data_IF_569438902254
#
_entry.id   IF_569438902254
#
_cell.length_a   1.000
_cell.length_b   1.000
_cell.length_c   1.000
_cell.angle_alpha   90.00
_cell.angle_beta   90.00
_cell.angle_gamma   90.00
#
_symmetry.space_group_name_H-M   'P 1'
#
loop_
_entity.id
_entity.type
_entity.pdbx_description
1 polymer ?
#
# COMPACT_ATOMS: atom_id res chain seq x y z
N UNK A 1 11.59 -9.36 -19.56
CA UNK A 1 11.08 -10.91 -19.98
C UNK A 1 9.25 -10.53 -19.76
N UNK A 2 8.87 -9.55 -20.77
CA UNK A 2 7.61 -9.07 -20.53
C UNK A 2 6.58 -10.36 -20.92
N UNK A 3 5.87 -10.91 -19.86
CA UNK A 3 5.23 -12.36 -19.84
C UNK A 3 4.07 -11.94 -21.27
N UNK A 4 3.81 -12.98 -22.00
CA UNK A 4 2.74 -12.75 -23.59
C UNK A 4 1.67 -12.46 -23.14
N UNK A 5 1.16 -12.90 -22.06
CA UNK A 5 -0.12 -12.04 -21.36
C UNK A 5 -0.56 -10.71 -21.38
N UNK A 6 0.51 -10.10 -21.55
CA UNK A 6 0.53 -8.42 -21.78
C UNK A 6 0.53 -7.86 -22.94
N UNK A 7 1.07 -8.63 -23.65
CA UNK A 7 1.00 -8.07 -25.21
C UNK A 7 -0.54 -9.00 -25.81
N UNK A 8 -1.45 -9.63 -25.32
CA UNK A 8 -2.54 -10.35 -26.19
C UNK A 8 -4.20 -10.12 -24.84
N UNK A 9 -4.16 -9.54 -23.97
CA UNK A 9 -5.51 -9.46 -23.34
C UNK A 9 -6.39 -8.66 -23.89
N UNK A 10 -7.66 -9.16 -24.40
CA UNK A 10 -8.92 -8.79 -25.08
C UNK A 10 -9.35 -8.07 -24.01
N UNK A 11 -9.54 -6.86 -23.49
CA UNK A 11 -9.91 -6.01 -22.66
C UNK A 11 -11.57 -6.25 -22.88
N UNK A 12 -12.09 -6.80 -23.49
CA UNK A 12 -13.69 -6.60 -23.75
C UNK A 12 -14.29 -7.92 -23.61
N UNK A 13 -13.31 -9.32 -23.81
CA UNK A 13 -13.95 -10.43 -23.37
C UNK A 13 -13.07 -10.97 -21.93
N UNK A 14 -12.26 -10.15 -21.85
CA UNK A 14 -11.75 -10.48 -20.32
C UNK A 14 -12.28 -10.85 -19.34
N UNK A 15 -13.26 -9.70 -18.89
CA UNK A 15 -14.07 -10.15 -17.87
C UNK A 15 -15.55 -10.98 -17.71
N UNK A 16 -15.70 -11.98 -19.29
CA UNK A 16 -16.17 -13.36 -19.59
C UNK A 16 -15.22 -14.79 -19.43
N UNK A 17 -14.86 -14.26 -20.02
CA UNK A 17 -13.29 -15.38 -20.37
C UNK A 17 -12.96 -15.62 -18.82
N UNK A 18 -12.51 -14.60 -17.65
CA UNK A 18 -11.86 -14.71 -16.11
C UNK A 18 -13.01 -15.44 -15.17
N UNK A 19 -14.60 -14.89 -15.88
CA UNK A 19 -15.63 -15.51 -15.11
C UNK A 19 -15.38 -16.92 -15.20
N UNK A 20 -15.69 -17.17 -16.92
CA UNK A 20 -15.36 -18.67 -16.73
C UNK A 20 -14.54 -19.32 -16.24
N UNK A 21 -13.19 -19.01 -16.10
CA UNK A 21 -12.48 -19.64 -15.16
C UNK A 21 -12.38 -19.67 -14.17
N UNK A 22 -12.89 -18.60 -12.91
CA UNK A 22 -13.50 -19.06 -11.95
C UNK A 22 -14.48 -20.14 -11.50
N UNK A 23 -15.31 -20.04 -12.91
CA UNK A 23 -16.82 -21.27 -12.54
C UNK A 23 -15.90 -22.37 -12.43
N UNK A 24 -15.20 -22.57 -13.95
CA UNK A 24 -14.28 -24.22 -13.58
C UNK A 24 -13.39 -24.40 -12.84
N UNK A 25 -12.61 -23.48 -12.30
CA UNK A 25 -11.95 -23.87 -10.59
C UNK A 25 -13.00 -24.04 -9.89
N UNK A 26 -13.58 -23.35 -9.98
CA UNK A 26 -14.96 -24.09 -8.49
C UNK A 26 -15.35 -25.60 -8.48
N UNK A 27 -15.29 -26.26 -10.03
CA UNK A 27 -15.43 -27.40 -10.18
C UNK A 27 -14.41 -28.27 -9.56
N UNK A 28 -13.10 -28.10 -10.29
CA UNK A 28 -11.63 -28.76 -10.06
C UNK A 28 -12.06 -28.67 -8.70
N UNK A 29 -12.29 -27.84 -7.70
CA UNK A 29 -11.92 -27.62 -6.28
C UNK A 29 -12.65 -28.66 -5.85
N UNK A 30 -14.04 -28.80 -6.17
CA UNK A 30 -14.71 -29.43 -5.52
C UNK A 30 -14.17 -30.90 -5.63
N UNK A 31 -13.95 -31.42 -7.08
CA UNK A 31 -13.35 -32.76 -7.39
C UNK A 31 -11.87 -32.48 -6.16
N UNK A 32 -10.92 -31.83 -5.99
CA UNK A 32 -10.03 -31.93 -5.56
C UNK A 32 -10.35 -32.26 -3.87
N UNK A 33 -11.75 -31.37 -3.18
CA UNK A 33 -12.21 -31.64 -2.06
C UNK A 33 -12.72 -33.53 -2.06
N UNK A 34 -13.30 -33.74 -3.24
CA UNK A 34 -13.52 -34.90 -2.97
C UNK A 34 -12.50 -36.02 -3.00
N UNK A 35 -11.65 -36.61 -3.75
CA UNK A 35 -10.57 -36.89 -4.60
C UNK A 35 -9.49 -36.91 -3.70
N UNK A 36 -8.99 -35.50 -3.25
CA UNK A 36 -7.57 -35.58 -2.64
C UNK A 36 -7.52 -36.19 -1.30
N UNK A 37 -5.92 -36.51 -1.34
CA UNK A 37 -6.01 -37.49 0.07
C UNK A 37 -4.65 -37.04 0.26
N UNK A 38 -3.53 -36.41 -0.24
CA UNK A 38 -2.09 -36.13 0.00
C UNK A 38 -2.15 -34.69 -0.29
N UNK A 39 -0.60 -34.29 -0.13
CA UNK A 39 -0.48 -32.71 -0.35
C UNK A 39 -0.05 -32.84 -2.03
N UNK A 40 0.33 -33.60 -2.57
CA UNK A 40 0.15 -33.65 -4.45
C UNK A 40 -0.74 -33.82 -5.32
N UNK A 41 -2.23 -34.69 -4.20
CA UNK A 41 -3.49 -34.63 -4.79
C UNK A 41 -4.37 -33.64 -4.45
N UNK A 42 -4.35 -32.84 -3.48
CA UNK A 42 -4.78 -31.77 -2.63
C UNK A 42 -4.52 -30.51 -3.21
N UNK A 43 -2.72 -30.14 -1.86
CA UNK A 43 -2.60 -28.36 -2.05
C UNK A 43 -1.93 -28.31 -3.26
N UNK A 44 -1.09 -29.10 -3.82
CA UNK A 44 -0.57 -29.06 -5.02
C UNK A 44 -1.56 -28.34 -6.70
N UNK A 45 -2.33 -28.94 -6.25
CA UNK A 45 -3.18 -28.76 -7.80
C UNK A 45 -3.79 -27.35 -7.52
N UNK A 46 -4.60 -26.92 -5.88
CA UNK A 46 -5.12 -25.48 -5.94
C UNK A 46 -4.42 -24.57 -6.06
N UNK A 47 -2.87 -24.92 -5.41
CA UNK A 47 -1.78 -23.99 -5.98
C UNK A 47 -1.71 -23.49 -7.79
N UNK A 48 -1.63 -24.69 -8.40
CA UNK A 48 -1.62 -24.83 -9.93
C UNK A 48 -2.84 -23.73 -10.50
N UNK A 49 -4.03 -23.83 -9.90
CA UNK A 49 -5.07 -23.03 -9.98
C UNK A 49 -5.16 -21.56 -9.53
N UNK A 50 -4.75 -21.48 -8.24
CA UNK A 50 -4.16 -20.08 -7.97
C UNK A 50 -3.44 -19.51 -8.48
N UNK A 51 -2.16 -20.29 -9.13
CA UNK A 51 -1.01 -19.57 -10.17
C UNK A 51 -1.56 -19.24 -11.08
N UNK A 52 -2.68 -19.93 -11.94
CA UNK A 52 -2.99 -19.66 -12.84
C UNK A 52 -3.92 -18.77 -13.14
N UNK A 53 -5.23 -18.72 -12.30
CA UNK A 53 -5.73 -17.08 -12.03
C UNK A 53 -5.13 -16.03 -12.00
N UNK A 54 -3.87 -16.18 -10.77
CA UNK A 54 -3.39 -14.77 -10.05
C UNK A 54 -2.50 -14.35 -11.54
N UNK A 55 -1.90 -14.87 -12.61
CA UNK A 55 -1.06 -14.34 -13.30
C UNK A 55 -1.81 -13.64 -14.50
N UNK A 56 -3.42 -14.13 -14.60
CA UNK A 56 -4.02 -13.56 -15.69
C UNK A 56 -4.88 -12.22 -15.08
N UNK A 57 -5.18 -12.43 -13.61
CA UNK A 57 -5.53 -10.90 -12.97
C UNK A 57 -4.31 -10.13 -12.59
N UNK A 58 -3.33 -10.28 -12.32
CA UNK A 58 -1.85 -9.53 -12.77
C UNK A 58 -1.50 -8.64 -13.82
N UNK A 59 -1.80 -9.56 -14.60
CA UNK A 59 -1.83 -8.86 -15.88
C UNK A 59 -2.68 -7.36 -16.60
N UNK A 60 -3.47 -7.76 -15.86
CA UNK A 60 -5.16 -6.35 -16.22
C UNK A 60 -4.54 -5.64 -14.71
N UNK A 61 -4.80 -6.02 -13.80
CA UNK A 61 -4.25 -5.06 -12.53
C UNK A 61 -3.12 -3.93 -12.99
N UNK A 62 -1.94 -4.74 -13.82
CA UNK A 62 -0.86 -3.77 -13.83
C UNK A 62 -0.95 -2.96 -15.11
N UNK A 63 -1.75 -3.09 -16.46
CA UNK A 63 -2.50 -2.42 -17.29
C UNK A 63 -3.22 -1.63 -17.02
N UNK A 64 -3.91 -1.84 -15.83
CA UNK A 64 -4.91 -0.80 -15.35
C UNK A 64 -3.75 0.22 -14.25
N UNK A 65 -2.78 -0.22 -13.98
CA UNK A 65 -1.97 1.06 -13.14
C UNK A 65 -1.38 1.93 -13.46
N UNK A 66 -1.10 1.13 -14.64
CA UNK A 66 0.51 1.29 -15.29
C UNK A 66 -0.03 2.48 -16.75
N UNK A 67 -0.84 1.70 -17.68
CA UNK A 67 -1.42 2.79 -18.61
C UNK A 67 -2.94 2.34 -18.70
N UNK A 68 -3.93 2.91 -18.10
CA UNK A 68 -4.93 3.02 -17.76
C UNK A 68 -5.78 3.60 -18.89
N UNK A 69 -6.87 2.93 -19.48
CA UNK A 69 -7.76 3.52 -20.28
C UNK A 69 -9.21 3.20 -20.06
N UNK A 70 -10.42 3.40 -20.57
CA UNK A 70 -11.62 3.21 -19.96
C UNK A 70 -11.86 2.08 -20.22
N UNK A 71 -11.40 1.58 -21.30
CA UNK A 71 -11.39 -0.17 -21.35
C UNK A 71 -10.96 -0.72 -20.31
N UNK A 72 -9.63 -0.46 -20.28
CA UNK A 72 -8.77 -1.35 -18.84
C UNK A 72 -9.76 -0.97 -17.42
N UNK A 73 -9.58 0.21 -16.98
CA UNK A 73 -10.84 0.50 -16.27
C UNK A 73 -11.96 -0.15 -15.94
N UNK A 74 -12.82 -0.26 -17.19
CA UNK A 74 -14.53 -0.81 -17.44
C UNK A 74 -13.94 -2.57 -16.91
N UNK A 75 -12.84 -3.11 -17.73
CA UNK A 75 -12.60 -4.61 -17.53
C UNK A 75 -11.78 -4.70 -15.95
N UNK A 76 -11.58 -3.79 -15.51
CA UNK A 76 -11.11 -4.28 -13.89
C UNK A 76 -11.99 -4.22 -12.92
N UNK A 77 -13.12 -3.10 -12.95
CA UNK A 77 -14.29 -3.34 -12.41
C UNK A 77 -15.61 -4.07 -12.27
N UNK A 78 -15.34 -4.85 -13.45
CA UNK A 78 -16.19 -6.01 -13.59
C UNK A 78 -15.55 -7.12 -13.25
N UNK A 79 -14.07 -7.26 -13.09
CA UNK A 79 -13.12 -8.37 -12.52
C UNK A 79 -13.16 -8.81 -11.40
N UNK A 80 -13.05 -7.19 -10.53
CA UNK A 80 -12.69 -7.41 -8.83
C UNK A 80 -13.82 -7.85 -8.15
N UNK A 81 -14.91 -7.54 -8.20
CA UNK A 81 -16.32 -8.63 -7.48
C UNK A 81 -16.40 -9.81 -7.80
N UNK A 82 -15.46 -10.33 -8.79
CA UNK A 82 -15.87 -11.27 -9.28
C UNK A 82 -14.87 -12.48 -8.58
N UNK A 83 -13.39 -11.89 -8.54
CA UNK A 83 -12.35 -12.38 -8.04
C UNK A 83 -12.51 -12.28 -6.19
N UNK A 84 -12.40 -10.98 -5.59
CA UNK A 84 -13.14 -11.22 -4.42
C UNK A 84 -14.11 -12.07 -3.79
N UNK A 85 -14.91 -12.34 -4.47
CA UNK A 85 -15.84 -13.17 -4.02
C UNK A 85 -15.28 -14.80 -4.38
N UNK A 86 -15.21 -15.17 -5.06
CA UNK A 86 -14.36 -16.68 -5.33
C UNK A 86 -12.99 -16.62 -4.09
N UNK A 87 -12.35 -15.75 -4.00
CA UNK A 87 -11.20 -15.85 -2.90
C UNK A 87 -11.87 -16.13 -1.43
N UNK A 88 -12.92 -15.11 -1.25
CA UNK A 88 -13.73 -15.13 -0.02
C UNK A 88 -14.67 -16.41 0.14
N UNK A 89 -14.84 -17.09 -1.02
CA UNK A 89 -15.57 -18.79 -0.96
C UNK A 89 -14.75 -19.64 -0.51
N UNK A 90 -13.91 -19.72 -1.44
CA UNK A 90 -12.57 -20.73 -0.46
C UNK A 90 -12.20 -20.33 0.44
N UNK A 91 -11.33 -19.44 0.98
CA UNK A 91 -11.53 -18.82 2.84
C UNK A 91 -12.15 -19.58 3.65
N UNK A 92 -13.83 -19.81 3.02
CA UNK A 92 -14.42 -19.88 4.11
C UNK A 92 -14.95 -21.33 4.23
N UNK A 93 -14.62 -22.21 2.78
CA UNK A 93 -15.12 -23.04 2.60
C UNK A 93 -14.20 -24.16 3.79
N UNK A 94 -15.48 -24.37 4.96
CA UNK A 94 -14.85 -25.59 5.30
C UNK A 94 -14.73 -27.05 5.27
N UNK A 95 -15.18 -27.65 4.06
CA UNK A 95 -14.89 -28.58 3.35
C UNK A 95 -12.94 -28.40 3.25
N UNK A 96 -13.08 -27.86 2.06
CA UNK A 96 -11.54 -27.70 2.44
C UNK A 96 -10.55 -27.28 3.23
N UNK A 97 -11.17 -26.83 3.98
CA UNK A 97 -10.37 -26.39 5.51
C UNK A 97 -10.04 -27.95 6.20
N UNK A 98 -11.22 -28.87 6.30
CA UNK A 98 -10.90 -30.06 6.94
C UNK A 98 -10.48 -31.50 5.93
N UNK A 99 -10.50 -30.86 5.16
CA UNK A 99 -9.00 -31.60 4.02
C UNK A 99 -7.74 -31.42 4.35
N UNK A 100 -7.18 -29.76 4.19
CA UNK A 100 -6.18 -29.11 4.24
C UNK A 100 -5.81 -29.58 5.91
N UNK A 101 -6.61 -29.70 6.80
CA UNK A 101 -5.92 -29.73 8.20
C UNK A 101 -5.66 -31.22 8.59
N UNK A 102 -6.00 -32.11 7.83
CA UNK A 102 -6.07 -33.41 7.81
C UNK A 102 -4.61 -34.02 6.96
N UNK A 103 -3.69 -32.92 6.45
CA UNK A 103 -2.55 -33.39 5.30
C UNK A 103 -1.39 -33.20 6.23
N UNK A 104 -0.54 -34.44 6.44
CA UNK A 104 0.92 -34.12 6.54
C UNK A 104 2.29 -34.54 5.26
N UNK A 105 2.57 -33.81 5.32
CA UNK A 105 4.09 -34.45 4.44
C UNK A 105 5.28 -34.62 5.01
N UNK A 106 5.58 -35.64 4.75
CA UNK A 106 7.49 -35.92 4.78
C UNK A 106 8.51 -34.86 4.38
N UNK A 107 7.82 -34.22 3.16
CA UNK A 107 8.83 -32.94 2.91
C UNK A 107 8.56 -32.13 3.76
N UNK A 108 9.81 -31.31 3.95
CA UNK A 108 9.44 -29.73 4.99
C UNK A 108 9.34 -28.88 3.96
N UNK A 109 9.43 -28.24 2.48
CA UNK A 109 8.65 -27.27 1.86
C UNK A 109 6.97 -27.82 1.69
N UNK A 110 7.03 -28.71 1.55
CA UNK A 110 5.03 -29.49 1.53
C UNK A 110 4.59 -28.93 2.82
N UNK A 111 5.36 -29.75 3.38
CA UNK A 111 4.64 -29.44 5.11
C UNK A 111 4.87 -27.62 5.68
N UNK A 112 5.11 -27.11 5.25
CA UNK A 112 5.17 -25.47 5.08
C UNK A 112 4.10 -24.95 4.45
N UNK A 113 4.09 -25.04 3.30
CA UNK A 113 2.78 -24.72 2.81
C UNK A 113 1.25 -25.40 3.77
N UNK A 114 1.47 -26.78 3.87
CA UNK A 114 0.18 -27.35 4.79
C UNK A 114 0.07 -26.25 6.00
N UNK A 115 1.04 -25.46 6.67
CA UNK A 115 1.12 -25.19 8.01
C UNK A 115 0.60 -23.27 7.56
N UNK A 116 0.61 -23.26 6.62
CA UNK A 116 0.73 -21.79 6.09
C UNK A 116 -0.83 -21.84 5.34
N UNK A 117 -1.27 -22.61 4.71
CA UNK A 117 -2.55 -22.98 4.41
C UNK A 117 -3.42 -22.87 5.22
N UNK A 118 -2.78 -23.62 6.71
CA UNK A 118 -4.16 -23.72 7.35
C UNK A 118 -3.92 -22.54 8.33
N UNK A 119 -2.75 -21.98 8.63
CA UNK A 119 -2.85 -20.51 9.31
C UNK A 119 -3.84 -19.53 8.74
N UNK A 120 -3.55 -19.52 7.38
CA UNK A 120 -3.99 -18.40 6.53
C UNK A 120 -5.47 -18.48 6.59
N UNK A 121 -6.28 -19.76 6.64
CA UNK A 121 -7.99 -20.17 7.02
C UNK A 121 -8.13 -19.89 8.15
N UNK A 122 -7.59 -20.18 9.01
CA UNK A 122 -7.53 -19.61 10.67
C UNK A 122 -7.74 -18.43 10.57
N UNK A 123 -6.48 -17.43 10.06
CA UNK A 123 -6.49 -15.85 10.15
C UNK A 123 -7.85 -15.17 9.37
N UNK A 124 -8.39 -15.97 8.70
CA UNK A 124 -9.86 -15.50 7.89
C UNK A 124 -11.04 -15.99 8.72
N UNK A 125 -10.96 -16.40 10.23
CA UNK A 125 -12.23 -17.01 10.51
C UNK A 125 -12.79 -17.89 9.88
N UNK A 126 -11.89 -19.48 9.70
CA UNK A 126 -12.79 -20.50 9.48
C UNK A 126 -13.39 -20.91 10.07
N UNK A 127 -12.85 -21.28 11.70
CA UNK A 127 -13.10 -21.65 12.53
C UNK A 127 -14.17 -20.93 13.52
N UNK A 128 -14.77 -19.97 12.88
CA UNK A 128 -15.81 -19.17 13.83
C UNK A 128 -17.12 -19.72 13.13
N UNK A 129 -18.37 -19.44 14.30
CA UNK A 129 -19.73 -19.66 13.93
C UNK A 129 -19.92 -18.87 12.78
N UNK A 130 -20.99 -19.22 12.15
CA UNK A 130 -21.89 -18.07 10.79
C UNK A 130 -22.15 -17.06 11.11
N UNK A 131 -22.37 -16.71 12.49
CA UNK A 131 -22.90 -15.09 12.79
C UNK A 131 -21.45 -13.97 12.74
N UNK A 132 -20.47 -14.61 13.34
CA UNK A 132 -19.00 -14.34 13.13
C UNK A 132 -18.20 -13.71 12.09
N UNK A 133 -18.42 -14.83 11.25
CA UNK A 133 -17.79 -14.81 9.85
C UNK A 133 -18.88 -14.04 9.10
N UNK A 134 -20.38 -13.77 9.35
CA UNK A 134 -20.79 -12.77 8.46
C UNK A 134 -20.72 -11.45 9.24
N UNK A 135 -20.03 -10.96 10.43
CA UNK A 135 -19.59 -9.78 11.22
C UNK A 135 -17.96 -9.45 10.36
N UNK A 136 -16.98 -10.42 10.40
CA UNK A 136 -16.23 -10.66 9.78
C UNK A 136 -16.19 -10.15 8.72
N UNK A 137 -17.22 -10.73 7.61
CA UNK A 137 -16.93 -10.43 6.35
C UNK A 137 -17.80 -9.04 6.37
N UNK A 138 -18.55 -8.42 6.75
CA UNK A 138 -19.02 -7.05 6.30
C UNK A 138 -17.78 -6.16 7.42
N UNK A 139 -17.05 -6.40 8.32
CA UNK A 139 -15.81 -5.46 8.61
C UNK A 139 -14.74 -5.38 7.95
N UNK A 140 -14.46 -6.92 7.01
CA UNK A 140 -13.60 -6.20 6.24
C UNK A 140 -13.77 -5.62 4.80
N UNK A 141 -14.84 -5.97 4.03
CA UNK A 141 -15.53 -4.81 3.02
C UNK A 141 -15.40 -3.61 3.66
N UNK A 142 -16.32 -3.10 4.75
CA UNK A 142 -15.95 -1.51 5.34
C UNK A 142 -14.61 -0.98 5.18
N UNK A 143 -13.79 -1.82 5.95
CA UNK A 143 -12.08 -1.74 5.73
C UNK A 143 -11.49 -1.76 4.48
N UNK A 144 -11.90 -2.16 3.52
CA UNK A 144 -11.66 -2.17 2.07
C UNK A 144 -12.16 -0.86 1.34
N UNK A 145 -13.52 -0.81 1.85
CA UNK A 145 -14.09 0.81 0.88
C UNK A 145 -12.92 2.01 1.83
N UNK A 146 -12.79 2.11 3.33
CA UNK A 146 -12.06 3.07 3.82
C UNK A 146 -10.67 3.09 3.32
N UNK A 147 -10.12 2.30 3.09
CA UNK A 147 -8.70 2.05 2.25
C UNK A 147 -8.59 2.63 1.22
N UNK A 148 -9.78 2.80 0.52
CA UNK A 148 -9.90 3.12 -0.99
C UNK A 148 -10.47 4.65 -0.45
N UNK A 149 -11.18 4.99 0.20
CA UNK A 149 -11.44 6.43 0.44
C UNK A 149 -10.45 7.37 1.19
N UNK A 150 -9.72 6.84 1.97
CA UNK A 150 -8.00 7.34 2.49
C UNK A 150 -7.59 7.89 0.95
N UNK A 151 -7.12 6.62 0.47
CA UNK A 151 -5.89 6.86 -1.03
C UNK A 151 -6.92 7.66 -1.89
N UNK A 152 -8.22 7.89 -2.14
CA UNK A 152 -8.81 9.33 -2.68
C UNK A 152 -8.61 10.38 -2.46
N UNK A 153 -8.87 10.42 -1.10
CA UNK A 153 -8.55 11.61 -0.45
C UNK A 153 -7.54 12.34 -0.52
N UNK A 154 -6.48 11.79 -0.38
CA UNK A 154 -4.77 12.04 -0.85
C UNK A 154 -4.73 12.63 -1.92
N UNK A 155 -4.93 11.75 -2.74
CA UNK A 155 -4.82 12.05 -4.81
C UNK A 155 -5.81 13.41 -4.79
N UNK A 156 -7.02 13.73 -3.99
CA UNK A 156 -7.61 14.67 -4.41
C UNK A 156 -7.54 16.15 -3.70
N UNK A 157 -6.70 16.33 -2.85
CA UNK A 157 -5.53 16.80 -1.86
C UNK A 157 -4.58 17.69 -2.86
N UNK A 158 -3.78 16.42 -3.10
CA UNK A 158 -2.57 16.28 -4.61
C UNK A 158 -2.73 17.09 -5.14
N UNK A 159 -4.46 17.57 -6.33
CA UNK A 159 -4.68 17.89 -7.47
C UNK A 159 -5.44 19.00 -7.45
N UNK A 160 -5.77 19.32 -6.25
CA UNK A 160 -6.51 20.63 -5.56
C UNK A 160 -5.90 21.26 -5.22
N UNK A 161 -4.58 21.48 -4.69
CA UNK A 161 -3.20 22.63 -4.10
C UNK A 161 -2.50 22.74 -5.48
N UNK A 162 -2.61 24.02 -5.91
CA UNK A 162 -1.75 24.63 -6.94
C UNK A 162 -0.68 25.99 -5.66
N UNK A 163 0.61 25.97 -6.31
CA UNK A 163 1.43 27.27 -5.55
C UNK A 163 1.84 27.75 -7.03
N UNK A 164 1.88 28.57 -7.38
CA UNK A 164 2.26 29.53 -8.47
C UNK A 164 3.42 30.43 -7.97
N UNK A 165 4.44 30.13 -8.44
CA UNK A 165 5.76 30.85 -8.47
C UNK A 165 6.22 31.45 -9.38
N UNK A 166 6.81 32.79 -9.04
CA UNK A 166 7.57 33.62 -9.98
C UNK A 166 8.60 33.56 -9.90
N UNK A 167 9.47 33.69 -11.26
CA UNK A 167 10.95 33.48 -11.60
C UNK A 167 11.93 33.61 -10.43
N UNK A 168 11.77 34.56 -9.49
CA UNK A 168 12.74 35.00 -8.05
C UNK A 168 12.35 33.99 -7.37
N UNK A 169 11.48 33.41 -7.06
CA UNK A 169 11.36 32.26 -6.34
C UNK A 169 11.32 30.67 -6.55
N UNK A 170 11.81 30.60 -7.74
CA UNK A 170 12.76 29.44 -8.34
C UNK A 170 13.91 29.26 -8.58
N UNK A 171 14.34 30.58 -8.67
CA UNK A 171 16.07 30.70 -8.49
C UNK A 171 16.91 29.82 -8.20
N UNK A 172 16.54 29.06 -7.58
CA UNK A 172 17.83 27.88 -6.83
C UNK A 172 17.46 26.42 -7.74
N UNK A 173 16.62 26.27 -8.79
CA UNK A 173 16.17 25.22 -8.91
C UNK A 173 16.54 25.41 -10.43
N UNK A 174 17.67 24.38 -11.17
CA UNK A 174 17.24 23.74 -12.06
C UNK A 174 16.41 24.43 -13.45
N UNK A 175 16.99 24.67 -14.63
CA UNK A 175 15.96 24.95 -15.63
C UNK A 175 15.59 23.50 -16.15
N UNK A 176 16.40 22.77 -16.18
CA UNK A 176 15.08 21.26 -16.51
C UNK A 176 14.71 20.95 -16.08
N UNK A 177 14.61 20.84 -14.61
CA UNK A 177 13.63 20.76 -13.73
C UNK A 177 12.40 21.73 -13.50
N UNK A 178 12.37 23.54 -13.75
CA UNK A 178 11.89 24.31 -14.49
C UNK A 178 10.61 23.93 -15.39
N UNK A 179 11.40 23.29 -16.57
CA UNK A 179 10.80 22.81 -17.86
C UNK A 179 9.04 22.93 -17.95
N UNK A 180 8.79 21.56 -17.28
CA UNK A 180 7.59 20.64 -17.04
C UNK A 180 6.90 21.72 -16.08
N UNK A 181 7.13 22.61 -15.04
CA UNK A 181 6.55 23.52 -14.44
C UNK A 181 5.43 24.46 -14.43
N UNK A 182 6.46 24.78 -16.05
CA UNK A 182 6.41 26.38 -16.48
C UNK A 182 5.05 26.62 -16.92
N UNK A 183 4.03 27.66 -16.93
CA UNK A 183 2.79 27.55 -16.48
C UNK A 183 2.94 29.45 -17.28
N UNK A 184 1.58 29.32 -17.73
CA UNK A 184 1.46 30.83 -18.34
C UNK A 184 0.06 31.42 -18.21
N UNK A 185 -0.42 32.31 -17.53
CA UNK A 185 -1.17 32.72 -16.43
C UNK A 185 -1.18 34.69 -16.92
N UNK A 186 -2.74 35.14 -17.16
CA UNK A 186 -2.84 36.47 -17.23
C UNK A 186 -1.27 37.23 -18.25
N UNK A 187 -0.53 36.72 -19.08
CA UNK A 187 -0.10 37.20 -19.84
C UNK A 187 1.37 37.26 -19.07
N UNK A 188 1.53 36.41 -17.88
CA UNK A 188 3.00 36.43 -16.86
C UNK A 188 3.33 34.77 -16.81
N UNK A 189 4.40 34.73 -16.82
CA UNK A 189 5.00 33.30 -16.60
C UNK A 189 5.07 33.30 -15.27
N UNK A 190 4.47 31.71 -14.89
CA UNK A 190 4.51 31.49 -13.65
C UNK A 190 5.35 29.93 -13.69
N UNK A 191 5.78 29.41 -11.84
CA UNK A 191 6.38 28.11 -12.26
C UNK A 191 4.66 27.44 -11.34
N UNK A 192 4.41 25.99 -11.76
CA UNK A 192 3.41 25.57 -10.92
C UNK A 192 4.32 24.27 -10.44
N UNK A 193 3.81 24.32 -8.69
CA UNK A 193 4.01 23.18 -8.12
C UNK A 193 2.46 22.72 -7.48
N UNK A 194 2.70 20.77 -6.99
CA UNK A 194 1.81 20.25 -6.81
C UNK A 194 1.81 19.79 -5.35
N UNK A 195 1.14 18.88 -4.61
CA UNK A 195 1.20 18.39 -3.57
C UNK A 195 2.55 16.86 -3.89
N UNK A 196 2.37 16.86 -5.08
CA UNK A 196 3.52 15.36 -5.50
C UNK A 196 4.45 15.56 -4.99
N UNK A 197 5.00 14.26 -4.53
CA UNK A 197 6.25 14.21 -3.83
C UNK A 197 6.99 14.50 -4.61
N UNK A 198 7.48 14.62 -6.13
CA UNK A 198 8.60 15.11 -6.77
C UNK A 198 8.49 16.64 -6.93
N UNK A 199 7.37 17.38 -6.85
CA UNK A 199 7.22 18.99 -6.46
C UNK A 199 7.76 19.35 -5.25
N UNK A 200 7.18 18.41 -4.11
CA UNK A 200 7.41 19.36 -2.81
C UNK A 200 9.06 18.64 -2.23
N UNK A 201 9.40 17.72 -3.22
CA UNK A 201 11.14 17.75 -2.76
C UNK A 201 11.72 18.54 -3.46
N UNK A 202 11.31 18.65 -4.20
CA UNK A 202 12.12 19.78 -5.55
C UNK A 202 11.81 21.33 -4.23
N UNK A 203 11.62 21.44 -4.73
CA UNK A 203 11.27 22.74 -3.99
C UNK A 203 11.70 22.85 -2.06
N UNK A 204 10.91 21.52 -1.50
CA UNK A 204 11.63 21.75 0.01
C UNK A 204 13.53 21.69 -0.67
N UNK A 205 13.88 20.88 -1.28
CA UNK A 205 15.39 21.40 -1.19
C UNK A 205 15.98 21.98 -2.00
N UNK A 206 15.73 22.88 -2.96
CA UNK A 206 16.00 23.97 -3.63
C UNK A 206 15.71 25.58 -3.79
N UNK A 207 14.41 25.67 -2.99
CA UNK A 207 13.93 25.87 -3.03
C UNK A 207 14.11 27.26 -1.86
N UNK A 208 14.52 28.56 -2.45
CA UNK A 208 15.50 29.54 -1.50
C UNK A 208 14.84 30.51 -0.70
N UNK A 209 13.46 30.80 -1.43
CA UNK A 209 12.31 31.60 0.10
C UNK A 209 11.42 30.91 1.21
N UNK A 210 12.14 31.04 2.10
CA UNK A 210 12.15 30.61 3.38
C UNK A 210 10.38 30.46 3.56
N UNK A 211 9.20 31.48 3.32
CA UNK A 211 8.22 31.92 3.54
C UNK A 211 7.52 30.68 2.87
N UNK A 212 7.31 30.43 1.39
CA UNK A 212 7.36 29.88 0.38
C UNK A 212 7.48 28.22 1.00
N UNK A 213 8.60 27.80 1.52
CA UNK A 213 8.76 26.40 2.39
C UNK A 213 8.03 26.23 3.30
N UNK A 214 7.73 27.29 4.12
CA UNK A 214 6.57 26.87 5.14
C UNK A 214 5.73 27.19 4.83
N UNK A 215 5.07 27.70 3.63
CA UNK A 215 4.05 27.67 3.18
C UNK A 215 3.01 26.49 2.30
N UNK A 216 4.20 26.03 1.67
CA UNK A 216 3.90 24.83 1.32
C UNK A 216 4.39 23.09 2.22
N UNK A 217 5.26 23.78 2.93
CA UNK A 217 5.40 22.58 4.23
C UNK A 217 4.02 22.27 4.74
N UNK A 218 3.46 23.64 5.18
CA UNK A 218 2.35 23.08 5.67
C UNK A 218 1.12 22.63 4.91
N UNK A 219 1.01 23.24 4.40
CA UNK A 219 0.38 22.44 3.06
C UNK A 219 0.15 20.86 2.90
N UNK A 220 1.31 20.44 3.15
CA UNK A 220 2.02 18.96 2.75
C UNK A 220 1.35 18.46 4.24
N UNK A 221 2.07 18.65 4.77
CA UNK A 221 1.58 18.10 6.18
C UNK A 221 0.30 18.17 6.82
N UNK A 222 -0.69 18.95 6.49
CA UNK A 222 -2.16 18.99 6.41
C UNK A 222 -3.07 18.86 5.65
N UNK A 223 -2.52 17.58 4.39
CA UNK A 223 -3.46 17.19 3.16
C UNK A 223 -4.41 16.47 3.90
N UNK A 224 -5.45 16.36 3.05
CA UNK A 224 -6.57 15.36 3.36
C UNK A 224 -7.09 15.20 5.05
N UNK A 225 -7.28 16.70 5.69
CA UNK A 225 -7.64 16.50 7.02
C UNK A 225 -8.91 15.56 7.21
N UNK A 226 -9.89 15.62 6.30
CA UNK A 226 -11.00 14.28 6.00
C UNK A 226 -9.82 12.75 6.06
N UNK A 227 -9.07 12.54 6.46
CA UNK A 227 -8.57 10.85 6.85
C UNK A 227 -8.42 11.49 8.03
N UNK A 228 -8.29 11.97 8.65
CA UNK A 228 -8.67 11.81 10.45
C UNK A 228 -9.99 10.58 10.88
N UNK A 229 -11.06 11.44 10.52
CA UNK A 229 -12.04 9.97 10.58
C UNK A 229 -12.39 9.27 10.15
N UNK A 230 -12.00 8.92 9.06
CA UNK A 230 -11.14 6.90 8.10
C UNK A 230 -10.31 6.80 9.27
N UNK A 231 -9.32 7.05 9.81
CA UNK A 231 -8.51 6.92 10.44
C UNK A 231 -8.94 5.62 11.78
N UNK A 232 -9.69 6.72 12.31
CA UNK A 232 -10.33 6.63 13.41
C UNK A 232 -11.36 5.16 13.39
N UNK A 233 -12.33 5.51 12.09
CA UNK A 233 -12.79 4.29 11.77
C UNK A 233 -12.26 3.11 11.79
N UNK A 234 -10.94 3.46 10.70
CA UNK A 234 -10.29 1.70 10.46
C UNK A 234 -9.71 1.33 11.64
N UNK A 235 -9.38 1.95 12.53
CA UNK A 235 -8.67 1.55 14.08
C UNK A 235 -9.91 1.07 14.49
N UNK A 236 -10.78 1.36 14.90
CA UNK A 236 -12.09 0.77 15.51
C UNK A 236 -12.82 -0.41 14.78
N UNK A 237 -12.37 -0.75 13.49
CA UNK A 237 -13.21 -1.61 12.37
C UNK A 237 -11.86 -3.12 13.08
N UNK A 238 -10.15 -2.26 13.01
CA UNK A 238 -9.62 -3.39 12.81
C UNK A 238 -9.53 -3.55 14.76
N UNK A 239 -9.57 -3.29 15.17
CA UNK A 239 -9.91 -3.53 16.67
C UNK A 239 -11.36 -4.97 17.33
N UNK A 240 -12.42 -4.48 16.52
CA UNK A 240 -13.23 -5.22 16.53
C UNK A 240 -12.80 -6.60 15.62
N UNK A 241 -11.74 -6.49 14.42
CA UNK A 241 -11.80 -7.75 13.63
C UNK A 241 -10.93 -8.84 14.96
N UNK A 242 -9.92 -8.37 15.54
CA UNK A 242 -8.96 -8.87 16.45
C UNK A 242 -9.89 -9.79 17.07
N UNK A 243 -10.94 -8.69 18.29
CA UNK A 243 -11.91 -9.60 19.18
C UNK A 243 -12.20 -10.61 18.60
N UNK A 244 -12.96 -10.34 17.64
CA UNK A 244 -14.23 -11.60 16.96
C UNK A 244 -12.95 -12.61 16.66
N UNK A 245 -11.53 -12.78 16.10
CA UNK A 245 -10.71 -13.17 15.60
C UNK A 245 -9.99 -14.13 16.74
N UNK A 246 -10.01 -13.40 18.59
CA UNK A 246 -9.71 -13.85 19.36
C UNK A 246 -7.96 -13.54 19.50
N UNK A 247 -7.54 -12.27 19.05
CA UNK A 247 -6.25 -11.84 19.13
C UNK A 247 -6.49 -10.56 20.29
N UNK A 248 -5.46 -10.24 20.89
CA UNK A 248 -5.30 -9.08 22.03
C UNK A 248 -5.52 -7.69 20.78
N UNK A 249 -4.92 -7.67 19.86
CA UNK A 249 -4.55 -6.21 19.15
C UNK A 249 -4.18 -6.54 17.66
N UNK A 250 -4.69 -5.48 16.76
CA UNK A 250 -4.18 -5.95 15.04
C UNK A 250 -2.64 -5.76 15.08
N UNK A 251 -2.03 -5.83 15.69
CA UNK A 251 -0.21 -6.06 16.13
C UNK A 251 -0.05 -7.53 15.62
N UNK A 252 -0.49 -7.93 17.36
CA UNK A 252 -0.55 -9.53 17.22
C UNK A 252 -1.10 -10.19 16.35
N UNK A 253 -2.43 -9.36 15.32
CA UNK A 253 -2.54 -10.50 13.98
C UNK A 253 -2.01 -10.10 13.21
N UNK A 254 -1.50 -8.91 12.92
CA UNK A 254 -0.48 -8.92 11.86
C UNK A 254 0.95 -9.46 12.10
N UNK A 255 1.44 -9.97 12.99
CA UNK A 255 2.58 -10.15 13.10
C UNK A 255 2.64 -11.88 12.92
N UNK A 256 1.60 -12.45 13.01
CA UNK A 256 1.21 -13.78 12.23
C UNK A 256 1.80 -14.52 10.94
N UNK A 257 1.48 -13.43 10.01
CA UNK A 257 1.58 -13.37 9.05
C UNK A 257 3.29 -13.06 8.40
N UNK A 258 4.02 -12.34 9.23
CA UNK A 258 5.78 -11.82 9.40
C UNK A 258 6.46 -12.72 9.48
N UNK A 259 7.95 -12.33 9.37
CA UNK A 259 9.20 -13.41 10.09
C UNK A 259 9.39 -13.31 11.80
N UNK A 260 9.08 -11.64 12.10
CA UNK A 260 9.02 -11.14 13.39
C UNK A 260 8.32 -11.89 14.58
N UNK A 261 8.84 -12.45 15.49
CA UNK A 261 8.39 -13.35 16.54
C UNK A 261 7.41 -12.74 17.43
N UNK A 262 7.54 -11.83 17.86
CA UNK A 262 6.40 -11.19 18.56
C UNK A 262 6.50 -9.60 18.21
N UNK A 263 5.03 -8.87 18.65
CA UNK A 263 5.48 -7.62 18.90
C UNK A 263 5.88 -6.90 19.37
N UNK A 264 6.16 -7.58 20.85
CA UNK A 264 7.12 -7.11 22.02
C UNK A 264 8.78 -7.17 21.51
N UNK A 265 9.02 -8.10 20.33
CA UNK A 265 10.40 -7.73 19.54
C UNK A 265 11.30 -6.82 18.34
N UNK A 266 9.46 -6.97 18.20
CA UNK A 266 9.56 -5.69 17.07
C UNK A 266 9.88 -4.58 18.23
N UNK A 267 9.13 -4.23 18.98
CA UNK A 267 9.12 -2.71 20.01
C UNK A 267 10.41 -2.90 20.37
N UNK A 268 10.97 -3.63 20.74
CA UNK A 268 12.46 -3.79 21.09
C UNK A 268 13.52 -3.08 20.56
N UNK A 269 13.32 -4.15 18.84
CA UNK A 269 14.12 -3.40 17.84
C UNK A 269 14.12 -1.98 17.75
N UNK A 270 12.76 -1.74 17.41
CA UNK A 270 13.06 -0.41 17.17
C UNK A 270 13.21 0.83 18.29
N UNK A 271 13.11 0.53 19.86
CA UNK A 271 13.85 1.06 20.50
C UNK A 271 15.27 1.01 20.78
N UNK A 272 15.76 0.17 20.66
CA UNK A 272 17.37 0.01 20.38
C UNK A 272 17.89 0.60 19.26
N UNK A 273 17.26 0.74 18.48
CA UNK A 273 17.63 1.25 16.77
C UNK A 273 17.39 2.95 17.39
N UNK A 274 16.47 3.73 18.24
CA UNK A 274 16.30 4.61 18.50
C UNK A 274 17.38 5.07 19.35
N UNK A 275 17.66 4.12 20.51
CA UNK A 275 18.81 4.55 21.38
C UNK A 275 20.25 4.71 20.65
N UNK A 276 20.29 3.67 19.69
CA UNK A 276 21.96 4.02 18.58
C UNK A 276 21.71 5.53 17.59
N UNK A 277 20.51 5.57 17.16
CA UNK A 277 20.43 6.80 16.17
C UNK A 277 20.42 8.12 16.86
N UNK A 278 19.94 8.19 18.23
CA UNK A 278 19.31 9.31 18.63
C UNK A 278 20.74 10.64 19.25
N UNK A 279 21.74 10.09 19.63
CA UNK A 279 22.87 10.77 19.55
C UNK A 279 23.48 11.53 18.44
N UNK A 280 23.92 10.64 16.96
CA UNK A 280 23.85 11.29 15.87
C UNK A 280 22.96 11.95 15.37
N UNK A 281 21.41 11.86 15.54
CA UNK A 281 20.49 13.04 14.77
C UNK A 281 20.36 13.88 15.90
N UNK A 282 21.06 14.03 16.86
CA UNK A 282 20.77 15.34 17.40
C UNK A 282 22.43 16.24 17.13
N UNK A 283 23.29 15.30 16.81
CA UNK A 283 24.52 16.11 16.44
C UNK A 283 24.42 16.49 15.61
N UNK A 284 23.60 16.13 14.00
CA UNK A 284 22.98 16.30 12.57
C UNK A 284 22.60 17.96 12.46
N UNK A 285 21.64 17.76 14.04
CA UNK A 285 20.52 18.65 14.15
C UNK A 285 21.21 19.98 14.31
N UNK A 286 22.33 19.93 15.27
CA UNK A 286 22.98 20.91 15.84
C UNK A 286 24.04 21.35 14.82
N UNK A 287 24.95 20.47 13.86
CA UNK A 287 25.09 20.82 13.02
C UNK A 287 24.51 21.79 11.08
N UNK A 288 23.68 21.66 11.39
CA UNK A 288 22.60 21.93 10.39
C UNK A 288 22.13 23.27 11.21
N UNK A 289 21.94 23.62 12.12
CA UNK A 289 21.38 24.54 13.42
C UNK A 289 22.80 25.66 13.10
N UNK A 290 24.05 25.34 13.43
CA UNK A 290 24.88 26.17 13.65
C UNK A 290 25.29 26.92 11.36
N UNK A 291 24.80 25.83 10.72
CA UNK A 291 25.17 26.25 9.42
C UNK A 291 24.22 26.45 8.52
N UNK A 292 22.92 26.88 8.83
CA UNK A 292 21.63 27.59 8.81
C UNK A 292 22.10 28.98 9.13
N UNK A 293 22.65 29.02 10.71
CA UNK A 293 22.57 30.70 11.52
C UNK A 293 23.93 30.97 10.63
N UNK A 294 25.08 30.51 10.40
CA UNK A 294 25.84 30.67 9.86
C UNK A 294 25.93 31.61 8.23
N UNK A 295 25.25 30.86 7.53
CA UNK A 295 25.08 31.17 5.94
C UNK A 295 24.11 32.51 5.84
N UNK A 296 22.39 32.54 6.65
CA UNK A 296 21.47 32.69 6.88
C UNK A 296 21.08 33.68 7.80
N UNK A 297 21.88 33.42 8.69
CA UNK A 297 21.11 34.23 10.16
C UNK A 297 19.84 33.73 10.65
N UNK A 298 19.44 32.41 10.35
CA UNK A 298 18.55 31.43 11.16
C UNK A 298 18.29 30.83 12.32
N UNK A 299 18.25 32.27 13.46
CA UNK A 299 18.50 31.73 14.66
C UNK A 299 17.30 30.32 15.18
N UNK A 300 16.75 29.93 14.12
CA UNK A 300 15.72 28.96 14.91
C UNK A 300 15.25 28.21 13.37
N UNK A 301 15.59 26.63 13.36
CA UNK A 301 15.56 25.90 12.43
C UNK A 301 14.52 25.02 12.82
N UNK A 302 13.84 25.52 11.75
CA UNK A 302 12.43 24.98 11.45
C UNK A 302 12.30 23.27 10.44
N UNK A 303 11.35 22.73 10.50
CA UNK A 303 11.25 21.06 9.64
C UNK A 303 11.42 21.11 8.22
N UNK A 304 10.49 22.74 7.71
CA UNK A 304 10.57 23.02 6.25
C UNK A 304 11.82 24.00 6.15
N UNK A 305 12.71 24.06 7.08
CA UNK A 305 14.48 23.94 6.87
C UNK A 305 15.09 23.28 6.59
N UNK A 306 15.15 22.24 6.84
CA UNK A 306 15.71 20.85 7.10
C UNK A 306 16.17 20.04 5.69
N UNK A 307 15.41 19.91 4.73
CA UNK A 307 16.21 19.59 3.13
C UNK A 307 17.08 20.72 2.63
N UNK A 308 16.43 21.77 2.83
CA UNK A 308 17.43 22.82 2.27
C UNK A 308 18.69 22.90 2.54
N UNK A 309 18.99 22.73 4.01
CA UNK A 309 20.42 23.50 4.18
C UNK A 309 20.85 21.98 4.38
N UNK A 310 20.19 20.75 4.76
CA UNK A 310 20.93 19.95 3.86
C UNK A 310 21.59 19.42 3.14
N UNK A 311 20.84 19.51 1.66
CA UNK A 311 21.18 19.82 0.59
C UNK A 311 22.26 21.30 0.15
N UNK A 312 22.36 21.97 1.31
CA UNK A 312 23.64 23.46 1.23
C UNK A 312 24.59 22.38 2.08
N UNK A 313 24.96 21.86 3.06
CA UNK A 313 25.89 21.65 3.69
C UNK A 313 26.22 20.35 3.29
N UNK A 314 25.22 19.65 2.23
CA UNK A 314 26.31 18.72 1.21
C UNK A 314 27.01 19.40 0.64
N UNK A 315 26.80 20.22 0.20
CA UNK A 315 27.40 21.16 -1.09
C UNK A 315 28.69 21.83 -0.94
N UNK A 316 28.57 22.37 0.33
CA UNK A 316 30.06 22.58 0.97
C UNK A 316 30.91 21.88 1.26
N UNK A 317 30.90 20.39 1.76
CA UNK A 317 31.37 19.47 2.09
C UNK A 317 32.04 18.47 0.87
#
# INVERSE_FOLDING_TARGET
MVLDEFKSIDLEKFPEEFGKLLENQEKEIEKIIQDGRDYSSTLKPLQDLESIRDSLFTALDHIHNVNNSKETTKAYLEVLPKISKFETKLLQNVKLFKKIEGLKSDDREEQRVVDNSIKTLKLNGIDLPKEQKEELERIDLELEELSNQFSQNLIEAQKSYELLLEEADVAGIEKSDLESRRVERDGKIYYRFTLQIPDYILYMTYGRNREVREEYYKAYTTRAPENGEVIDRILLLRDKKVEILGFNSYADYSIEKKDANSTKEVIEFLERLLELSLPFAKEEIEELREFAKSQDNISSLQPFDLSYYSQKLKEQK
#
